data_IF_185461215329
#
_entry.id   IF_185461215329
#
_cell.length_a   1.000
_cell.length_b   1.000
_cell.length_c   1.000
_cell.angle_alpha   90.00
_cell.angle_beta   90.00
_cell.angle_gamma   90.00
#
_symmetry.space_group_name_H-M   'P 1'
#
loop_
_entity.id
_entity.type
_entity.pdbx_description
1 polymer ?
#
# COMPACT_ATOMS: atom_id res chain seq x y z
N UNK A 1 -5.86 13.37 -2.86
CA UNK A 1 -4.51 12.69 -2.71
C UNK A 1 -4.09 11.87 -3.50
N UNK A 2 -2.94 11.77 -3.90
CA UNK A 2 -2.50 10.34 -4.55
C UNK A 2 -1.74 9.25 -3.38
N UNK A 3 -1.66 8.09 -4.38
CA UNK A 3 -1.10 6.81 -3.69
C UNK A 3 -0.18 7.40 -2.55
N UNK A 4 0.76 8.02 -3.82
CA UNK A 4 1.91 8.21 -2.98
C UNK A 4 1.93 8.96 -2.21
N UNK A 5 1.36 10.31 -1.86
CA UNK A 5 1.01 11.14 -0.84
C UNK A 5 0.45 10.90 0.50
N UNK A 6 -0.45 9.29 0.28
CA UNK A 6 -1.11 8.68 1.44
C UNK A 6 -0.26 7.71 1.82
N UNK A 7 0.31 7.40 1.23
CA UNK A 7 1.65 6.24 2.14
C UNK A 7 2.65 6.96 2.47
N UNK A 8 3.28 8.11 1.98
CA UNK A 8 4.03 8.90 3.01
C UNK A 8 3.26 9.52 4.18
N UNK A 9 2.12 10.32 4.08
CA UNK A 9 1.46 10.18 5.57
C UNK A 9 1.73 9.10 6.33
N UNK A 10 1.06 7.72 5.78
CA UNK A 10 0.69 6.34 6.34
C UNK A 10 2.65 6.43 7.43
N UNK A 11 3.49 6.68 6.39
CA UNK A 11 4.79 5.91 6.77
C UNK A 11 5.45 7.57 7.69
N UNK A 12 4.82 8.28 8.27
CA UNK A 12 4.84 9.43 8.55
C UNK A 12 6.29 10.05 8.08
N UNK A 13 6.25 9.87 6.77
CA UNK A 13 7.17 10.71 5.53
C UNK A 13 6.44 12.33 5.19
N UNK A 14 7.47 13.15 5.27
CA UNK A 14 6.67 14.85 5.39
C UNK A 14 6.73 14.76 3.83
N UNK A 15 5.70 15.87 3.90
CA UNK A 15 4.70 16.01 2.49
C UNK A 15 6.36 16.06 1.66
N UNK A 16 7.14 17.52 1.74
CA UNK A 16 7.74 17.84 1.19
C UNK A 16 9.63 17.29 1.18
N UNK A 17 9.61 16.35 1.95
CA UNK A 17 10.88 15.22 1.99
C UNK A 17 10.16 14.34 1.15
N UNK A 18 11.23 14.66 -0.43
CA UNK A 18 11.09 13.82 -1.59
C UNK A 18 12.50 13.00 -1.70
N UNK A 19 13.36 12.92 -0.13
CA UNK A 19 14.44 12.32 -0.66
C UNK A 19 13.92 10.68 -0.95
N UNK A 20 13.19 10.22 -0.28
CA UNK A 20 12.99 8.22 -0.22
C UNK A 20 11.58 8.44 -1.99
N UNK A 21 10.78 9.29 -2.30
CA UNK A 21 10.38 9.41 -3.24
C UNK A 21 10.28 8.06 -4.38
N UNK A 22 11.55 8.18 -4.77
CA UNK A 22 11.46 6.98 -5.83
C UNK A 22 11.26 5.41 -5.37
N UNK A 23 12.35 5.21 -4.24
CA UNK A 23 11.63 3.80 -3.08
C UNK A 23 10.28 3.90 -3.12
N UNK A 24 9.96 4.60 -2.71
CA UNK A 24 8.30 4.48 -1.85
C UNK A 24 7.66 4.51 -3.12
N UNK A 25 7.41 4.81 -4.39
CA UNK A 25 7.23 4.71 -5.70
C UNK A 25 7.02 3.48 -5.95
N UNK A 26 8.35 2.74 -5.66
CA UNK A 26 8.68 1.46 -6.49
C UNK A 26 7.99 0.36 -5.67
N UNK A 27 8.20 0.58 -4.10
CA UNK A 27 7.38 -0.26 -3.14
C UNK A 27 5.53 -0.35 -3.58
N UNK A 28 4.99 0.93 -3.88
CA UNK A 28 4.06 0.92 -3.81
C UNK A 28 3.18 0.14 -5.26
N UNK A 29 4.46 0.46 -6.12
CA UNK A 29 4.19 -0.25 -7.95
C UNK A 29 4.31 -1.46 -7.84
N UNK A 30 4.86 -2.13 -6.90
CA UNK A 30 5.12 -3.35 -6.78
C UNK A 30 4.00 -4.36 -6.03
N UNK A 31 3.42 -3.38 -5.27
CA UNK A 31 1.88 -3.73 -4.00
C UNK A 31 0.91 -3.71 -5.40
N UNK A 32 0.71 -2.83 -5.95
CA UNK A 32 0.21 -2.65 -7.16
C UNK A 32 -0.99 -3.27 -8.12
N UNK A 33 0.75 -3.89 -8.48
CA UNK A 33 0.91 -4.98 -9.20
C UNK A 33 0.87 -6.77 -8.78
N UNK A 34 0.86 -6.99 -7.28
CA UNK A 34 0.65 -7.82 -6.98
C UNK A 34 -1.07 -8.01 -6.16
N UNK A 35 -1.52 -6.98 -6.35
CA UNK A 35 -3.07 -6.61 -6.23
C UNK A 35 -4.50 -7.33 -7.05
N UNK A 36 -3.56 -6.44 -8.72
CA UNK A 36 -3.93 -6.49 -9.76
C UNK A 36 -4.13 -8.27 -10.20
N UNK A 37 -3.01 -9.00 -9.41
CA UNK A 37 -3.56 -10.76 -9.59
C UNK A 37 -3.93 -10.96 -8.82
N UNK A 38 -4.47 -10.36 -7.28
CA UNK A 38 -5.77 -10.39 -6.43
C UNK A 38 -6.90 -10.12 -6.78
N UNK A 39 -6.95 -9.23 -7.76
CA UNK A 39 -8.76 -8.56 -8.13
C UNK A 39 -8.24 -7.65 -9.24
N UNK A 40 -9.09 -8.35 -10.74
CA UNK A 40 -8.98 -7.54 -11.32
C UNK A 40 -8.63 -6.23 -11.76
N UNK A 41 -9.90 -5.51 -10.92
CA UNK A 41 -10.70 -4.18 -10.75
C UNK A 41 -9.72 -3.29 -10.39
N UNK A 42 -8.37 -4.07 -9.83
CA UNK A 42 -7.00 -2.78 -9.55
C UNK A 42 -6.29 -2.39 -10.95
N UNK A 43 -6.89 -3.38 -11.75
CA UNK A 43 -5.97 -2.74 -13.01
C UNK A 43 -6.24 -1.30 -13.52
N UNK A 44 -7.29 -0.90 -13.01
CA UNK A 44 -7.10 0.37 -13.38
C UNK A 44 -6.49 1.63 -12.79
N UNK A 45 -6.47 1.02 -11.83
CA UNK A 45 -5.28 1.95 -10.87
C UNK A 45 -3.74 1.61 -11.33
N UNK A 46 -3.00 2.45 -11.64
CA UNK A 46 -1.82 2.21 -12.60
C UNK A 46 -0.44 2.55 -12.20
N UNK A 47 -0.41 3.56 -10.64
CA UNK A 47 0.38 4.12 -10.62
C UNK A 47 0.32 4.75 -8.99
N UNK A 48 1.47 4.96 -8.27
CA UNK A 48 1.31 5.80 -7.60
C UNK A 48 0.94 7.13 -7.45
N UNK A 49 0.78 7.76 -8.65
CA UNK A 49 0.44 9.35 -8.96
C UNK A 49 -1.33 9.41 -9.09
N UNK A 50 -1.90 8.10 -8.93
CA UNK A 50 -3.31 8.11 -9.01
C UNK A 50 -3.69 8.03 -7.64
N UNK A 51 -5.31 8.02 -7.51
CA UNK A 51 -5.69 8.40 -6.36
C UNK A 51 -6.98 7.07 -6.07
N UNK A 52 -6.86 6.68 -4.98
CA UNK A 52 -7.58 5.33 -4.12
C UNK A 52 -9.04 5.79 -4.64
N UNK A 53 -9.88 5.21 -5.17
CA UNK A 53 -11.26 4.92 -5.65
C UNK A 53 -11.96 5.38 -3.91
N UNK A 54 -12.95 5.82 -4.53
CA UNK A 54 -14.29 6.33 -3.49
C UNK A 54 -14.80 5.00 -2.95
N UNK A 55 -14.58 3.71 -3.01
CA UNK A 55 -15.49 2.59 -2.99
C UNK A 55 -14.53 1.88 -1.91
N UNK A 56 -15.70 0.23 -1.36
CA UNK A 56 -15.14 -0.91 -0.34
C UNK A 56 -13.71 -1.10 -1.14
N UNK A 57 -13.48 -0.93 -2.56
CA UNK A 57 -12.49 -1.83 -2.86
C UNK A 57 -11.15 -0.88 -2.81
N UNK A 58 -11.13 0.25 -3.05
CA UNK A 58 -10.42 1.41 -2.61
C UNK A 58 -9.67 1.50 -1.12
N UNK A 59 -10.65 1.42 -0.60
CA UNK A 59 -10.44 1.22 1.17
C UNK A 59 -9.78 -0.16 1.28
N UNK A 60 -10.07 -1.45 1.00
CA UNK A 60 -9.03 -2.72 1.06
C UNK A 60 -7.74 -2.37 0.34
N UNK A 61 -7.85 -1.98 -0.87
CA UNK A 61 -6.70 -1.50 -1.67
C UNK A 61 -5.35 -0.21 -1.02
N UNK A 62 -6.33 0.49 -0.85
CA UNK A 62 -5.32 1.37 0.81
C UNK A 62 -4.47 0.79 1.63
N UNK A 63 -5.31 -0.05 2.36
CA UNK A 63 -4.59 -1.03 3.48
C UNK A 63 -3.51 -1.50 3.13
N UNK A 64 -3.93 -3.08 2.06
CA UNK A 64 -2.87 -3.50 1.33
C UNK A 64 -2.05 -2.91 1.13
N UNK A 65 -1.86 -1.62 0.32
CA UNK A 65 -0.60 -1.13 -0.29
C UNK A 65 0.10 -0.62 0.69
N UNK A 66 -0.58 0.16 2.24
CA UNK A 66 0.35 0.97 3.16
C UNK A 66 1.16 -0.74 4.03
N UNK A 67 0.63 -1.56 4.15
CA UNK A 67 1.04 -2.56 4.74
C UNK A 67 2.27 -2.94 4.23
N UNK A 68 2.30 -3.45 2.84
CA UNK A 68 3.05 -4.02 1.96
C UNK A 68 4.69 -3.15 2.05
N UNK A 69 3.77 -1.00 1.66
CA UNK A 69 5.20 -0.49 1.97
C UNK A 69 5.84 -0.45 2.96
N UNK A 70 5.13 -0.61 4.32
CA UNK A 70 5.88 -0.47 5.58
C UNK A 70 6.48 -1.66 5.57
N UNK A 71 6.47 -3.29 5.14
CA UNK A 71 7.19 -4.06 5.46
C UNK A 71 8.09 -4.15 4.62
N UNK A 72 8.43 -3.29 3.37
CA UNK A 72 9.63 -3.02 2.29
C UNK A 72 10.34 -2.10 2.66
N UNK A 73 9.26 -1.14 2.67
CA UNK A 73 10.77 -0.06 3.06
C UNK A 73 10.94 0.51 4.28
N UNK A 74 9.79 0.71 5.77
CA UNK A 74 10.53 0.77 6.75
C UNK A 74 9.55 -0.32 7.55
N UNK A 75 10.47 -1.02 7.84
CA UNK A 75 9.63 -2.52 8.85
C UNK A 75 9.28 -1.83 10.49
N UNK A 76 8.54 -2.56 10.88
CA UNK A 76 8.30 -2.31 12.67
C UNK A 76 10.12 -2.74 12.99
N UNK A 77 10.28 -2.50 14.20
CA UNK A 77 11.94 -2.85 14.48
C UNK A 77 11.56 -3.91 15.41
N UNK A 78 10.52 -4.49 16.11
CA UNK A 78 10.30 -5.27 17.16
C UNK A 78 9.45 -6.62 15.89
N UNK A 79 9.78 -7.83 16.25
CA UNK A 79 9.40 -9.14 15.59
C UNK A 79 7.79 -9.27 15.80
N UNK A 80 7.42 -8.60 16.67
CA UNK A 80 5.96 -8.65 17.51
C UNK A 80 5.24 -7.49 16.48
N UNK A 81 6.03 -6.26 16.30
CA UNK A 81 5.01 -5.29 15.50
C UNK A 81 5.23 -6.07 13.72
N UNK A 82 6.10 -6.54 13.66
CA UNK A 82 6.11 -7.15 12.08
C UNK A 82 5.16 -8.11 12.09
N UNK A 83 5.10 -8.93 12.66
CA UNK A 83 4.29 -10.34 12.35
C UNK A 83 3.06 -9.29 12.70
N UNK A 84 2.35 -8.69 13.26
CA UNK A 84 1.33 -7.75 13.26
C UNK A 84 0.85 -7.12 12.42
N UNK A 85 1.94 -5.99 11.26
CA UNK A 85 1.61 -5.66 10.21
C UNK A 85 1.62 -7.19 8.85
N UNK A 86 2.30 -8.02 9.23
CA UNK A 86 1.79 -9.22 8.22
C UNK A 86 1.05 -10.38 8.76
N UNK A 87 0.12 -9.82 9.48
CA UNK A 87 -1.16 -10.22 9.67
C UNK A 87 -2.39 -9.20 9.19
N UNK A 88 -2.11 -8.02 9.34
CA UNK A 88 -2.70 -7.18 8.86
C UNK A 88 -3.24 -7.43 6.83
N UNK A 89 -1.79 -7.12 6.99
CA UNK A 89 -1.33 -7.45 5.35
C UNK A 89 -2.47 -8.55 5.04
N UNK A 90 -1.99 -9.81 5.30
CA UNK A 90 -2.77 -10.87 4.79
C UNK A 90 -4.52 -10.83 5.07
N UNK A 91 -4.91 -10.30 6.48
CA UNK A 91 -6.10 -9.58 6.14
C UNK A 91 -6.68 -9.03 4.65
N UNK A 92 -6.37 -8.20 4.50
CA UNK A 92 -6.22 -7.55 2.93
C UNK A 92 -6.20 -7.78 1.97
N UNK A 93 -5.01 -8.87 1.87
CA UNK A 93 -4.88 -10.14 0.78
C UNK A 93 -6.07 -10.54 0.30
N UNK A 94 -6.89 -11.01 1.93
CA UNK A 94 -8.20 -11.88 1.27
C UNK A 94 -9.09 -11.42 0.86
N UNK A 95 -9.30 -10.21 1.71
CA UNK A 95 -10.06 -9.09 1.19
C UNK A 95 -10.46 -8.03 -0.46
N UNK A 96 -9.21 -8.66 -0.29
CA UNK A 96 -9.04 -8.14 -1.84
C UNK A 96 -9.71 -9.46 -3.29
N UNK A 97 -9.45 -10.93 -2.52
CA UNK A 97 -9.56 -11.43 -3.26
C UNK A 97 -11.49 -11.72 -3.33
N UNK A 98 -12.06 -11.75 -2.67
CA UNK A 98 -13.08 -11.84 -2.25
C UNK A 98 -14.37 -10.33 -2.84
N UNK A 99 -13.72 -8.99 -3.15
CA UNK A 99 -14.27 -8.31 -4.04
C UNK A 99 -14.90 -8.52 -4.81
#
# INVERSE_FOLDING_TARGET
>A
MTILEDTKTYLGVMENDTSFDSEIKDAIDNALATAVQLNHEVEAIQSSEADYPATALGRILRQYVNYSVRLTFDPPQTSFAIKAVEALKQEAEWRLTIQ
#
